data_IF_801112121001
#
_entry.id   IF_801112121001
#
_cell.length_a   1.000
_cell.length_b   1.000
_cell.length_c   1.000
_cell.angle_alpha   90.00
_cell.angle_beta   90.00
_cell.angle_gamma   90.00
#
_symmetry.space_group_name_H-M   'P 1'
#
loop_
_entity.id
_entity.type
_entity.pdbx_description
1 polymer ?
#
# COMPACT_ATOMS: atom_id res chain seq x y z
N UNK A 1 56.01 -33.32 -35.26
CA UNK A 1 56.08 -32.47 -34.62
C UNK A 1 54.80 -31.45 -34.65
N UNK A 2 53.31 -32.07 -33.94
CA UNK A 2 51.84 -31.27 -34.23
C UNK A 2 50.87 -32.42 -33.14
N UNK A 3 51.48 -31.92 -31.49
CA UNK A 3 50.29 -32.75 -30.68
C UNK A 3 50.11 -31.89 -29.42
N UNK A 4 51.83 -30.59 -29.30
CA UNK A 4 51.16 -29.70 -28.07
C UNK A 4 49.42 -28.82 -28.17
N UNK A 5 49.33 -28.51 -29.06
CA UNK A 5 48.35 -27.28 -29.33
C UNK A 5 46.97 -28.12 -29.21
N UNK A 6 46.65 -29.30 -28.93
CA UNK A 6 45.26 -29.66 -28.87
C UNK A 6 44.93 -29.76 -26.93
N UNK A 7 45.95 -30.17 -25.83
CA UNK A 7 45.48 -30.38 -24.67
C UNK A 7 45.37 -28.80 -23.95
N UNK A 8 46.24 -28.04 -24.69
CA UNK A 8 45.82 -26.90 -24.10
C UNK A 8 44.42 -26.22 -24.06
N UNK A 9 43.71 -26.24 -25.34
CA UNK A 9 42.05 -26.04 -25.78
C UNK A 9 41.00 -27.24 -24.91
N UNK A 10 41.11 -28.18 -24.59
CA UNK A 10 40.69 -29.11 -23.97
C UNK A 10 40.65 -29.27 -22.46
N UNK A 11 41.87 -27.90 -21.91
CA UNK A 11 41.69 -27.72 -20.63
C UNK A 11 40.81 -26.53 -20.40
N UNK A 12 41.18 -25.48 -21.25
CA UNK A 12 40.63 -24.79 -20.96
C UNK A 12 38.86 -24.66 -21.37
N UNK A 13 38.17 -25.57 -22.18
CA UNK A 13 36.66 -25.74 -22.15
C UNK A 13 36.28 -26.08 -21.01
N UNK A 14 37.17 -27.33 -20.23
CA UNK A 14 36.83 -27.53 -19.06
C UNK A 14 36.44 -27.23 -18.29
N UNK A 15 37.43 -26.16 -17.93
CA UNK A 15 37.40 -24.81 -16.86
C UNK A 15 35.80 -24.06 -17.28
N UNK A 16 36.04 -23.55 -18.56
CA UNK A 16 35.10 -22.78 -18.75
C UNK A 16 33.26 -23.35 -18.44
N UNK A 17 33.19 -24.72 -19.32
CA UNK A 17 32.05 -25.26 -18.35
C UNK A 17 31.97 -25.92 -17.20
N UNK A 18 33.25 -26.41 -16.38
CA UNK A 18 32.69 -25.89 -14.95
C UNK A 18 32.75 -24.65 -14.10
N UNK A 19 33.77 -24.25 -14.43
CA UNK A 19 33.80 -22.60 -13.66
C UNK A 19 32.45 -21.77 -14.08
N UNK A 20 32.04 -21.67 -15.18
CA UNK A 20 30.58 -20.93 -15.25
C UNK A 20 29.55 -20.99 -14.04
N UNK A 21 29.11 -22.90 -14.29
CA UNK A 21 28.16 -22.74 -12.98
C UNK A 21 28.65 -22.69 -11.71
N UNK A 22 29.69 -22.75 -11.26
CA UNK A 22 30.03 -22.26 -10.32
C UNK A 22 30.19 -20.68 -9.68
N UNK A 23 30.38 -19.69 -11.26
CA UNK A 23 30.44 -18.46 -10.65
C UNK A 23 29.11 -18.02 -10.85
N UNK A 24 28.41 -18.65 -11.22
CA UNK A 24 26.96 -18.43 -11.07
C UNK A 24 26.24 -18.33 -9.76
N UNK A 25 26.45 -19.67 -9.40
CA UNK A 25 26.40 -20.40 -8.14
C UNK A 25 26.79 -19.03 -6.73
N UNK A 26 27.80 -18.95 -7.18
CA UNK A 26 28.44 -18.15 -6.52
C UNK A 26 28.01 -16.30 -6.21
N UNK A 27 27.87 -15.44 -7.42
CA UNK A 27 26.94 -14.55 -7.68
C UNK A 27 25.68 -14.25 -7.13
N UNK A 28 24.83 -15.99 -7.62
CA UNK A 28 23.64 -15.76 -6.75
C UNK A 28 23.65 -15.46 -5.07
N UNK A 29 24.39 -16.24 -4.36
CA UNK A 29 24.64 -16.68 -3.19
C UNK A 29 24.65 -15.26 -2.62
N UNK A 30 25.99 -14.95 -3.24
CA UNK A 30 26.31 -13.06 -2.59
C UNK A 30 25.23 -12.17 -3.07
N UNK A 31 24.00 -12.30 -4.28
CA UNK A 31 23.48 -11.55 -4.31
C UNK A 31 21.94 -11.35 -3.26
N UNK A 32 22.03 -12.80 -3.03
CA UNK A 32 20.99 -13.50 -1.71
C UNK A 32 21.30 -12.91 -0.42
N UNK A 33 22.61 -13.07 -0.25
CA UNK A 33 23.05 -12.41 0.96
C UNK A 33 23.01 -10.59 1.35
N UNK A 34 23.37 -10.38 0.19
CA UNK A 34 22.91 -8.63 0.16
C UNK A 34 21.39 -8.40 0.38
N UNK A 35 20.70 -8.85 -0.53
CA UNK A 35 19.27 -8.85 -0.55
C UNK A 35 18.38 -9.12 0.69
N UNK A 36 18.77 -10.22 1.42
CA UNK A 36 18.33 -10.86 2.66
C UNK A 36 18.77 -9.95 3.47
N UNK A 37 19.80 -9.18 3.45
CA UNK A 37 19.95 -7.99 4.40
C UNK A 37 19.52 -6.82 4.30
N UNK A 38 19.09 -6.63 3.02
CA UNK A 38 18.03 -5.24 3.11
C UNK A 38 19.53 -4.10 2.47
N UNK A 39 20.58 -4.72 2.26
CA UNK A 39 21.65 -3.53 1.61
C UNK A 39 20.98 -3.57 0.12
N UNK A 40 20.57 -4.43 -0.64
CA UNK A 40 20.27 -4.21 -1.67
C UNK A 40 18.51 -4.11 -1.90
N UNK A 41 17.97 -2.73 -2.14
CA UNK A 41 16.74 -2.64 -2.92
C UNK A 41 16.55 -2.74 -4.32
N UNK A 42 16.28 -4.44 -4.66
CA UNK A 42 16.23 -4.85 -5.90
C UNK A 42 14.48 -4.48 -6.28
N UNK A 43 13.45 -4.09 -5.81
CA UNK A 43 12.14 -3.45 -5.66
C UNK A 43 12.85 -2.27 -6.08
N UNK A 44 13.65 -1.22 -5.43
CA UNK A 44 13.05 -0.12 -5.35
C UNK A 44 14.08 0.37 -6.84
N UNK A 45 15.10 -0.64 -7.26
CA UNK A 45 15.74 -0.38 -8.30
C UNK A 45 15.38 -0.84 -9.63
N UNK A 46 14.52 -1.93 -9.82
CA UNK A 46 14.31 -2.17 -10.51
C UNK A 46 12.37 -1.40 -11.21
N UNK A 47 12.35 -0.72 -10.02
CA UNK A 47 10.83 -0.05 -10.15
C UNK A 47 9.71 -1.39 -9.95
N UNK A 48 8.27 -1.28 -9.45
CA UNK A 48 7.12 -2.16 -9.78
C UNK A 48 6.41 -1.54 -10.90
N UNK A 49 5.77 -2.48 -11.48
CA UNK A 49 5.11 -2.12 -12.82
C UNK A 49 3.98 -1.35 -11.72
N UNK A 50 3.44 -1.53 -10.35
CA UNK A 50 2.49 -0.59 -9.98
C UNK A 50 2.95 0.78 -9.83
N UNK A 51 2.04 1.38 -10.04
CA UNK A 51 1.88 2.99 -9.37
C UNK A 51 2.20 3.11 -7.81
N UNK A 52 1.86 2.62 -7.45
CA UNK A 52 1.67 2.27 -5.82
C UNK A 52 2.82 2.09 -5.06
N UNK A 53 3.75 2.47 -4.04
CA UNK A 53 4.87 1.76 -3.72
C UNK A 53 4.12 0.57 -2.84
N UNK A 54 5.05 -0.08 -3.10
CA UNK A 54 4.37 -1.65 -1.77
C UNK A 54 5.90 -1.18 -0.77
N UNK A 55 5.18 -1.40 0.37
CA UNK A 55 5.52 -1.34 1.30
C UNK A 55 6.68 -2.44 1.77
N UNK A 56 7.74 -1.89 2.33
CA UNK A 56 8.69 -2.82 2.32
C UNK A 56 8.76 -4.10 3.73
N UNK A 57 8.08 -3.75 4.58
CA UNK A 57 7.68 -4.45 5.64
C UNK A 57 6.45 -3.96 6.03
N UNK A 58 5.28 -4.16 5.36
CA UNK A 58 3.78 -4.95 5.38
C UNK A 58 3.34 -4.82 6.67
N UNK A 59 2.37 -4.59 7.25
CA UNK A 59 1.75 -4.41 8.82
C UNK A 59 0.43 -5.00 8.79
N UNK A 60 0.67 -5.98 9.53
CA UNK A 60 -1.08 -6.71 9.53
C UNK A 60 -2.46 -5.90 11.00
N UNK A 61 -3.05 -5.28 10.27
CA UNK A 61 -3.96 -4.30 11.31
C UNK A 61 -4.94 -5.06 11.57
N UNK A 62 -4.94 -6.45 10.94
CA UNK A 62 -7.12 -7.02 11.14
C UNK A 62 -7.16 -7.36 12.78
N UNK A 63 -6.70 -7.45 13.53
CA UNK A 63 -6.85 -7.56 14.67
C UNK A 63 -6.66 -6.57 15.76
N UNK A 64 -6.54 -5.04 15.06
CA UNK A 64 -5.87 -3.91 16.18
C UNK A 64 -7.37 -3.52 16.29
N UNK A 65 -7.86 -3.07 17.26
CA UNK A 65 -8.36 -2.27 17.84
C UNK A 65 -8.75 -1.12 17.69
N UNK A 66 -9.64 -0.73 17.45
CA UNK A 66 -10.24 0.77 16.83
C UNK A 66 -11.67 1.08 17.65
N UNK A 67 -12.12 2.35 17.48
CA UNK A 67 -13.16 2.58 18.12
C UNK A 67 -14.16 3.12 16.80
N UNK A 68 -15.17 2.61 16.90
CA UNK A 68 -16.19 3.27 15.59
C UNK A 68 -16.82 4.25 16.25
N UNK A 69 -17.31 5.32 15.37
CA UNK A 69 -18.12 6.68 15.12
C UNK A 69 -19.05 6.47 16.65
N UNK A 70 -19.68 5.40 16.76
CA UNK A 70 -20.99 4.94 18.38
C UNK A 70 -19.84 5.24 19.06
N UNK A 71 -18.94 4.57 19.40
CA UNK A 71 -17.96 4.60 20.87
C UNK A 71 -17.45 2.84 20.88
N UNK A 72 -18.05 2.13 19.96
CA UNK A 72 -18.25 0.28 20.00
C UNK A 72 -16.35 0.24 20.19
N UNK A 73 -16.13 -0.93 20.62
CA UNK A 73 -14.86 -1.52 19.88
C UNK A 73 -14.83 -2.23 18.30
N UNK A 74 -14.07 -2.08 17.60
CA UNK A 74 -14.12 -2.64 16.34
C UNK A 74 -12.75 -2.95 15.94
N UNK A 75 -12.64 -3.92 14.77
CA UNK A 75 -11.53 -3.95 14.29
C UNK A 75 -11.49 -4.39 12.35
N UNK A 76 -11.02 -4.48 11.79
CA UNK A 76 -10.90 -5.43 10.41
C UNK A 76 -11.16 -6.31 9.98
N UNK A 77 -10.85 -7.24 11.33
CA UNK A 77 -11.41 -9.07 11.45
C UNK A 77 -13.06 -8.69 11.83
N UNK A 78 -14.04 -7.40 12.21
CA UNK A 78 -15.64 -7.87 12.17
C UNK A 78 -15.60 -7.18 10.93
N UNK A 79 -15.33 -6.99 9.93
CA UNK A 79 -16.01 -6.91 8.70
C UNK A 79 -15.73 -7.74 7.68
N UNK A 80 -16.32 -8.06 7.01
CA UNK A 80 -16.10 -8.76 5.48
C UNK A 80 -14.78 -8.52 5.37
N UNK A 81 -13.98 -9.94 4.86
CA UNK A 81 -12.56 -9.83 3.84
C UNK A 81 -12.52 -9.02 2.76
N UNK A 82 -12.18 -7.98 2.80
CA UNK A 82 -12.27 -7.22 1.37
C UNK A 82 -11.16 -6.10 1.45
N UNK A 83 -10.39 -5.58 0.05
CA UNK A 83 -9.63 -4.79 0.03
C UNK A 83 -10.35 -3.84 0.36
N UNK A 84 -9.40 -2.81 1.35
CA UNK A 84 -9.83 -1.77 1.80
C UNK A 84 -8.60 -0.59 1.65
N UNK A 85 -9.28 0.33 1.63
CA UNK A 85 -8.61 1.86 1.27
C UNK A 85 -8.81 2.55 2.32
N UNK A 86 -7.80 2.64 2.78
CA UNK A 86 -7.57 3.86 3.94
C UNK A 86 -6.79 4.77 3.35
N UNK A 87 -7.48 5.86 4.34
CA UNK A 87 -7.05 6.78 4.60
C UNK A 87 -6.86 7.45 5.80
N UNK A 88 -5.70 8.00 6.10
CA UNK A 88 -5.30 8.45 7.93
C UNK A 88 -4.82 9.61 7.66
N UNK A 89 -5.84 10.29 8.87
CA UNK A 89 -5.63 11.80 9.27
C UNK A 89 -5.27 12.00 10.52
N UNK A 90 -4.21 12.42 10.86
CA UNK A 90 -3.38 13.13 11.83
C UNK A 90 -3.94 14.33 12.58
N UNK A 91 -4.78 14.56 13.66
CA UNK A 91 -5.03 15.94 14.24
C UNK A 91 -6.41 16.03 14.10
N UNK A 92 -6.68 17.39 14.18
CA UNK A 92 -8.50 17.99 14.53
C UNK A 92 -8.83 18.47 12.86
N UNK A 93 -8.21 18.35 12.07
CA UNK A 93 -8.72 19.21 11.08
C UNK A 93 -8.21 18.55 9.81
N UNK A 94 -9.30 18.14 8.96
CA UNK A 94 -8.97 17.11 7.62
C UNK A 94 -9.16 18.62 6.62
N UNK A 95 -7.91 18.88 6.12
CA UNK A 95 -7.37 19.70 5.29
C UNK A 95 -7.89 19.70 4.03
N UNK A 96 -7.39 20.27 2.71
CA UNK A 96 -7.37 20.11 1.62
C UNK A 96 -7.33 18.69 0.91
N UNK A 97 -6.05 18.61 1.08
CA UNK A 97 -5.62 17.37 1.13
C UNK A 97 -5.94 16.38 1.38
N UNK A 98 -6.39 15.96 2.97
CA UNK A 98 -7.59 15.02 3.35
C UNK A 98 -8.44 14.61 2.97
N UNK A 99 -9.14 16.46 2.07
CA UNK A 99 -10.67 16.09 1.63
C UNK A 99 -10.40 15.55 0.34
N UNK A 100 -9.07 15.96 -0.25
CA UNK A 100 -8.80 15.13 -1.75
C UNK A 100 -8.85 13.76 -1.92
N UNK A 101 -7.97 13.30 -0.85
CA UNK A 101 -8.19 11.52 -0.59
C UNK A 101 -9.07 11.19 -0.67
N UNK A 102 -10.76 11.56 -0.06
CA UNK A 102 -11.47 10.94 0.47
C UNK A 102 -12.46 11.15 -0.67
N UNK A 103 -11.84 11.75 -1.83
CA UNK A 103 -12.96 12.48 -2.85
C UNK A 103 -12.19 11.46 -3.76
N UNK A 104 -10.85 11.02 -3.96
CA UNK A 104 -10.02 9.95 -4.83
C UNK A 104 -10.45 8.95 -4.75
N UNK A 105 -10.18 8.07 -3.46
CA UNK A 105 -10.58 6.97 -3.13
C UNK A 105 -12.15 6.96 -3.39
N UNK A 106 -13.13 7.61 -3.51
CA UNK A 106 -14.28 7.03 -3.96
C UNK A 106 -14.16 7.10 -5.47
N UNK A 107 -13.69 8.41 -5.74
CA UNK A 107 -13.86 8.46 -7.53
C UNK A 107 -13.06 6.91 -8.00
N UNK A 108 -12.14 6.41 -7.57
CA UNK A 108 -11.27 4.95 -7.80
C UNK A 108 -12.07 4.09 -7.53
N UNK A 109 -13.03 3.74 -6.35
CA UNK A 109 -13.34 3.11 -5.76
C UNK A 109 -15.02 2.78 -6.89
N UNK A 110 -15.49 3.58 -7.56
CA UNK A 110 -16.49 3.55 -8.57
C UNK A 110 -16.01 3.58 -9.72
N UNK A 111 -14.99 3.56 -10.09
CA UNK A 111 -14.27 3.50 -11.72
C UNK A 111 -13.87 1.82 -11.91
N UNK A 112 -13.69 1.05 -10.58
CA UNK A 112 -13.31 -0.31 -10.65
C UNK A 112 -14.37 -1.17 -11.69
N UNK A 113 -15.81 -0.55 -11.30
CA UNK A 113 -17.29 -0.77 -11.68
C UNK A 113 -18.03 -2.17 -11.19
N UNK A 114 -17.85 -2.97 -12.01
CA UNK A 114 -18.48 -4.31 -11.29
C UNK A 114 -17.86 -4.89 -9.82
N UNK A 115 -16.74 -4.92 -9.96
CA UNK A 115 -16.08 -4.98 -9.00
C UNK A 115 -15.88 -4.13 -7.58
N UNK A 116 -16.58 -3.48 -7.38
CA UNK A 116 -16.41 -2.46 -6.69
C UNK A 116 -17.01 -2.74 -5.32
N UNK A 117 -17.75 -3.94 -5.11
CA UNK A 117 -18.59 -4.68 -3.94
C UNK A 117 -17.06 -5.30 -3.18
N UNK A 118 -16.22 -5.83 -3.93
CA UNK A 118 -15.28 -6.11 -3.16
C UNK A 118 -13.80 -5.20 -2.32
N UNK A 119 -14.40 -3.84 -2.78
CA UNK A 119 -13.46 -2.94 -2.02
C UNK A 119 -14.38 -1.92 -0.92
N UNK A 120 -13.51 -1.76 0.16
CA UNK A 120 -14.82 -0.97 1.06
C UNK A 120 -13.32 0.45 1.32
N UNK A 121 -14.20 1.35 2.48
CA UNK A 121 -13.19 2.28 2.45
C UNK A 121 -13.32 2.49 4.45
N UNK A 122 -12.12 2.84 4.71
CA UNK A 122 -11.91 3.41 5.82
C UNK A 122 -10.90 4.44 6.01
N UNK A 123 -11.55 5.45 7.00
CA UNK A 123 -10.88 6.48 7.05
C UNK A 123 -10.53 6.51 9.02
N UNK A 124 -8.74 6.38 9.29
CA UNK A 124 -8.57 6.31 10.38
C UNK A 124 -7.96 7.43 11.32
N UNK A 125 -8.56 7.86 12.24
CA UNK A 125 -8.45 9.65 12.65
C UNK A 125 -7.90 9.12 13.82
N UNK A 126 -7.06 10.24 14.83
CA UNK A 126 -6.73 9.98 16.02
C UNK A 126 -7.36 10.62 17.13
N UNK A 127 -8.31 11.43 16.22
CA UNK A 127 -9.79 12.13 17.36
C UNK A 127 -10.91 11.65 16.84
N UNK A 128 -11.95 12.01 17.90
CA UNK A 128 -13.57 11.48 17.78
C UNK A 128 -13.87 12.20 15.94
N UNK A 129 -14.48 11.43 15.08
CA UNK A 129 -14.84 11.98 14.15
C UNK A 129 -15.94 14.04 13.84
N UNK A 130 -16.64 13.75 14.95
CA UNK A 130 -16.97 14.74 15.17
C UNK A 130 -16.56 16.16 15.76
N UNK A 131 -15.13 16.00 16.64
CA UNK A 131 -14.22 16.68 16.93
C UNK A 131 -13.39 17.54 15.66
N UNK A 132 -13.27 16.55 14.53
CA UNK A 132 -12.31 16.82 13.46
C UNK A 132 -13.08 18.14 12.17
N UNK A 133 -12.40 19.10 12.37
CA UNK A 133 -12.99 19.58 11.64
C UNK A 133 -12.51 19.71 10.07
N UNK A 134 -13.36 20.01 9.04
CA UNK A 134 -13.10 19.93 7.33
C UNK A 134 -13.06 21.37 6.93
N UNK A 135 -12.66 21.60 6.07
CA UNK A 135 -11.89 22.91 5.47
C UNK A 135 -12.72 22.83 4.23
N UNK A 136 -13.54 23.70 4.14
CA UNK A 136 -14.55 24.38 2.85
C UNK A 136 -13.29 24.42 1.85
N UNK A 137 -14.06 23.89 0.59
CA UNK A 137 -13.43 24.45 -0.76
C UNK A 137 -12.85 26.17 -0.89
N UNK A 138 -13.82 27.24 0.01
CA UNK A 138 -13.18 28.31 -0.03
C UNK A 138 -12.82 29.07 1.71
N UNK A 139 -12.39 29.86 1.40
CA UNK A 139 -12.22 30.45 3.22
C UNK A 139 -13.41 31.01 3.48
N UNK A 140 -14.37 31.16 2.97
CA UNK A 140 -16.23 31.58 3.10
C UNK A 140 -17.05 31.08 3.76
N UNK A 141 -16.63 29.28 3.48
CA UNK A 141 -17.38 28.03 3.74
C UNK A 141 -17.25 28.12 4.80
N UNK A 142 -16.43 28.12 5.92
CA UNK A 142 -15.72 28.09 7.59
C UNK A 142 -15.49 26.30 7.22
N UNK A 143 -15.82 25.85 8.68
CA UNK A 143 -15.24 24.50 8.82
C UNK A 143 -16.32 23.79 8.97
N UNK A 144 -16.71 22.34 8.79
CA UNK A 144 -17.84 21.99 9.16
C UNK A 144 -17.22 20.32 10.03
N UNK A 145 -17.69 19.75 10.56
CA UNK A 145 -17.51 18.57 11.17
C UNK A 145 -17.31 17.25 10.09
N UNK A 146 -16.46 16.87 10.51
CA UNK A 146 -15.92 15.59 9.43
C UNK A 146 -17.42 14.43 9.50
N UNK A 147 -18.01 14.35 10.68
CA UNK A 147 -19.15 13.69 10.65
C UNK A 147 -20.10 13.90 9.41
N UNK A 148 -20.26 15.13 9.66
CA UNK A 148 -21.55 15.80 8.79
C UNK A 148 -21.15 15.65 7.17
N UNK A 149 -19.98 16.08 6.78
CA UNK A 149 -19.22 15.80 5.20
C UNK A 149 -19.54 13.76 5.28
N UNK A 150 -19.13 13.13 6.03
CA UNK A 150 -18.75 11.76 5.94
C UNK A 150 -20.61 11.19 5.19
N UNK A 151 -21.26 11.82 6.48
CA UNK A 151 -22.67 10.89 6.21
C UNK A 151 -23.57 11.54 5.03
N UNK A 152 -22.96 12.82 4.70
CA UNK A 152 -23.79 13.33 3.24
C UNK A 152 -22.84 13.03 1.89
N UNK A 153 -21.72 13.05 2.15
CA UNK A 153 -20.89 12.88 0.64
C UNK A 153 -20.21 11.32 0.78
N UNK A 154 -19.76 10.79 1.68
CA UNK A 154 -19.23 9.36 1.74
C UNK A 154 -19.42 8.61 2.46
N UNK A 155 -21.10 8.20 2.82
CA UNK A 155 -21.63 7.26 2.86
C UNK A 155 -21.26 6.12 3.64
N UNK A 156 -20.33 5.37 2.44
CA UNK A 156 -20.04 4.28 2.40
C UNK A 156 -18.22 4.13 2.95
N UNK A 157 -17.71 5.46 3.70
CA UNK A 157 -17.04 5.59 4.59
C UNK A 157 -17.00 5.17 6.37
N UNK A 158 -16.39 4.02 6.53
CA UNK A 158 -16.58 3.69 8.01
C UNK A 158 -15.30 4.98 8.84
N UNK A 159 -15.42 5.81 9.28
CA UNK A 159 -14.65 6.38 10.55
C UNK A 159 -14.37 5.95 11.55
N UNK A 160 -13.10 5.29 11.98
CA UNK A 160 -12.47 5.00 12.58
C UNK A 160 -11.26 5.39 14.03
N UNK A 161 -11.99 5.85 14.91
CA UNK A 161 -10.26 6.59 15.87
C UNK A 161 -9.59 5.67 16.13
N UNK A 162 -8.37 5.76 16.02
CA UNK A 162 -7.20 4.97 16.36
C UNK A 162 -6.98 4.30 17.92
N UNK A 163 -6.48 3.61 18.29
CA UNK A 163 -6.15 3.36 19.72
C UNK A 163 -4.59 3.89 19.44
N UNK A 164 -4.11 3.63 20.67
CA UNK A 164 -2.52 4.03 21.40
C UNK A 164 -1.31 3.58 20.37
N UNK A 165 -1.77 2.40 19.51
CA UNK A 165 -0.84 1.88 18.02
C UNK A 165 -0.74 2.06 16.97
N UNK A 166 0.02 3.24 16.03
CA UNK A 166 -0.24 3.44 14.53
C UNK A 166 -0.24 2.96 13.74
N UNK A 167 -1.62 2.88 12.90
CA UNK A 167 -1.56 2.00 11.79
C UNK A 167 -0.63 1.78 10.66
N UNK A 168 -0.11 2.69 10.71
CA UNK A 168 1.27 2.40 9.66
C UNK A 168 2.50 2.98 10.57
N UNK A 169 3.27 2.33 10.35
CA UNK A 169 4.93 3.04 11.61
C UNK A 169 5.35 4.22 10.71
N UNK A 170 5.86 4.91 11.53
CA UNK A 170 5.96 6.39 11.35
C UNK A 170 7.03 6.85 9.82
N UNK A 171 7.82 5.59 9.58
CA UNK A 171 8.56 5.67 8.49
C UNK A 171 7.84 5.42 7.24
N UNK A 172 6.52 5.13 6.95
CA UNK A 172 5.64 4.75 6.18
C UNK A 172 4.56 5.74 6.11
N UNK A 173 3.96 6.46 7.14
CA UNK A 173 3.27 7.64 6.94
C UNK A 173 3.80 8.86 6.42
N UNK A 174 2.91 8.97 5.23
CA UNK A 174 2.91 10.01 4.16
C UNK A 174 2.19 11.06 4.09
N UNK A 175 2.32 12.57 4.26
CA UNK A 175 1.54 13.70 3.84
C UNK A 175 0.65 12.84 3.09
N UNK A 176 -0.42 13.13 2.43
CA UNK A 176 -1.34 13.36 1.29
C UNK A 176 -1.13 12.16 0.54
N UNK A 177 -1.57 10.86 1.59
CA UNK A 177 -1.28 9.47 1.17
C UNK A 177 -2.34 8.48 1.74
N UNK A 178 -2.81 7.71 0.88
CA UNK A 178 -3.58 6.76 1.47
C UNK A 178 -2.93 5.14 1.27
N UNK A 179 -3.38 4.50 1.74
CA UNK A 179 -3.05 2.65 1.88
C UNK A 179 -3.86 1.85 1.14
N UNK A 180 -3.60 1.17 0.92
CA UNK A 180 -4.14 -0.01 0.02
C UNK A 180 -3.89 -1.48 1.28
N UNK A 181 -5.26 -1.53 2.03
CA UNK A 181 -4.81 -3.16 2.86
C UNK A 181 -5.85 -4.60 2.06
N UNK A 182 -4.86 -5.89 1.93
CA UNK A 182 -5.29 -6.35 1.75
C UNK A 182 -6.59 -7.07 2.40
N UNK A 183 -7.47 -8.10 1.80
CA UNK A 183 -8.79 -8.88 2.78
C UNK A 183 -7.91 -9.78 3.98
N UNK A 184 -7.09 -9.85 3.99
CA UNK A 184 -6.53 -10.81 5.67
C UNK A 184 -5.31 -9.15 6.18
N UNK A 185 -6.06 -8.32 5.56
CA UNK A 185 -5.32 -7.08 6.69
C UNK A 185 -4.36 -6.61 6.78
N UNK A 186 -2.99 -7.01 6.10
CA UNK A 186 -1.68 -6.77 5.51
C UNK A 186 -1.89 -5.31 4.71
N UNK A 187 -1.59 -4.16 5.26
CA UNK A 187 -0.98 -2.69 4.58
C UNK A 187 -0.03 -2.77 3.58
N UNK A 188 -0.19 -2.70 2.23
CA UNK A 188 0.86 -3.60 1.74
C UNK A 188 1.34 -2.43 0.79
N UNK A 189 0.32 -1.12 0.63
CA UNK A 189 1.10 -0.35 -0.53
C UNK A 189 0.07 1.01 -0.29
N UNK A 190 0.97 2.00 -0.80
CA UNK A 190 1.05 3.49 -0.14
C UNK A 190 1.21 4.27 -1.59
N UNK A 191 -0.24 4.69 -1.76
CA UNK A 191 -0.48 5.46 -3.29
C UNK A 191 -0.57 7.49 -2.65
N UNK A 192 0.48 8.41 -3.82
CA UNK A 192 0.43 10.08 -3.02
C UNK A 192 -0.91 9.78 -3.90
N UNK A 193 -1.35 11.02 -3.32
CA UNK A 193 -2.85 12.12 -4.00
C UNK A 193 -2.53 12.25 -5.14
N UNK A 194 -0.83 13.05 -5.92
CA UNK A 194 -0.63 12.80 -7.09
C UNK A 194 -0.63 12.17 -8.15
N UNK A 195 -0.75 10.59 -7.55
CA UNK A 195 -0.50 9.50 -8.31
C UNK A 195 -1.85 9.63 -9.37
N UNK A 196 -1.14 8.90 -10.60
CA UNK A 196 -2.52 9.00 -11.97
C UNK A 196 -3.44 7.90 -11.43
N UNK A 197 -5.16 8.46 -11.36
CA UNK A 197 -6.18 7.31 -11.01
C UNK A 197 -6.43 6.05 -11.92
N UNK A 198 -5.74 6.75 -13.23
CA UNK A 198 -5.78 5.26 -14.12
C UNK A 198 -4.91 4.20 -14.09
N UNK A 199 -3.76 4.93 -13.62
CA UNK A 199 -3.21 3.64 -13.26
C UNK A 199 -3.02 2.92 -12.25
N UNK A 200 -3.65 3.73 -10.95
CA UNK A 200 -4.68 3.09 -9.90
C UNK A 200 -5.12 2.04 -10.15
N UNK A 201 -6.65 2.13 -11.22
CA UNK A 201 -7.06 1.31 -11.55
C UNK A 201 -6.90 0.52 -12.18
N UNK A 202 -5.15 0.01 -12.93
CA UNK A 202 -4.72 -1.10 -13.39
C UNK A 202 -4.22 -1.55 -12.21
N UNK A 203 -3.22 -1.23 -11.51
CA UNK A 203 -3.04 -1.81 -10.22
C UNK A 203 -4.04 -2.76 -9.32
N UNK A 204 -4.92 -2.00 -9.15
CA UNK A 204 -6.33 -2.81 -8.87
C UNK A 204 -7.11 -3.63 -9.40
N UNK A 205 -7.09 -3.44 -10.58
CA UNK A 205 -8.02 -4.64 -11.32
C UNK A 205 -7.21 -5.85 -11.70
N UNK A 206 -5.79 -5.53 -11.47
CA UNK A 206 -4.74 -6.74 -11.82
C UNK A 206 -4.74 -7.77 -10.33
N UNK A 207 -4.77 -7.08 -9.25
CA UNK A 207 -4.97 -7.23 -8.01
C UNK A 207 -6.07 -8.34 -8.01
N UNK A 208 -7.54 -7.13 -8.07
CA UNK A 208 -8.84 -8.12 -7.57
C UNK A 208 -9.09 -9.22 -8.75
N UNK A 209 -7.90 -9.82 -9.94
CA UNK A 209 -8.21 -10.43 -10.67
C UNK A 209 -7.85 -11.55 -10.45
N UNK A 210 -6.58 -11.42 -9.65
CA UNK A 210 -5.63 -12.66 -8.81
C UNK A 210 -5.94 -13.44 -7.62
N UNK A 211 -6.51 -12.12 -7.09
CA UNK A 211 -6.49 -12.48 -5.57
C UNK A 211 -8.09 -12.83 -6.15
N UNK A 212 -7.75 -14.56 -5.84
CA UNK A 212 -8.98 -15.12 -5.89
C UNK A 212 -10.30 -15.24 -4.63
N UNK A 213 -11.63 -14.45 -5.60
CA UNK A 213 -12.75 -14.67 -4.88
C UNK A 213 -13.87 -15.55 -4.46
#
# INVERSE_FOLDING_TARGET
MTQHTNQRGGRAILLLIAGLPVTMILAASWLWFFVERGDIDIVGALGTANSGEILANPVNIRNQPFTASDGSETSLDALEPKWTFMVVNSGDICDAACSELLYLTRQIRIAIGRDFHRIQRVMVVDAPANAIQIEGDSAAEGTTPLSDIIESEHPDVRVWQMGAQPVVPERHVAENAWYLVDPSGWVMMRYASEVNYKDVIGDLKFLLKNSGG
#
